data_IF_391482979630
#
_entry.id   IF_391482979630
#
_cell.length_a   1.000
_cell.length_b   1.000
_cell.length_c   1.000
_cell.angle_alpha   90.00
_cell.angle_beta   90.00
_cell.angle_gamma   90.00
#
_symmetry.space_group_name_H-M   'P 1'
#
loop_
_entity.id
_entity.type
_entity.pdbx_description
1 polymer ?
#
# COMPACT_ATOMS: atom_id res chain seq x y z
N UNK A 1 15.21 -38.65 -38.93
CA UNK A 1 14.56 -37.02 -38.83
C UNK A 1 14.90 -36.37 -37.25
N UNK A 2 13.98 -36.83 -36.69
CA UNK A 2 13.47 -36.00 -35.26
C UNK A 2 14.83 -35.85 -34.37
N UNK A 3 15.96 -36.93 -33.95
CA UNK A 3 16.86 -36.69 -33.50
C UNK A 3 17.76 -35.57 -33.67
N UNK A 4 18.12 -35.67 -35.08
CA UNK A 4 19.16 -34.40 -35.60
C UNK A 4 18.59 -33.08 -35.40
N UNK A 5 17.11 -32.84 -35.51
CA UNK A 5 16.41 -31.38 -34.97
C UNK A 5 16.82 -31.36 -33.96
N UNK A 6 16.52 -32.63 -32.22
CA UNK A 6 16.18 -32.27 -31.56
C UNK A 6 17.73 -31.69 -30.69
N UNK A 7 19.15 -32.38 -31.36
CA UNK A 7 20.44 -32.15 -31.14
C UNK A 7 20.74 -30.50 -31.60
N UNK A 8 20.09 -30.41 -32.54
CA UNK A 8 20.44 -28.46 -33.00
C UNK A 8 19.32 -27.67 -32.31
N UNK A 9 18.58 -27.99 -31.50
CA UNK A 9 18.12 -26.96 -31.26
C UNK A 9 18.08 -26.99 -29.12
N UNK A 10 19.17 -28.20 -28.84
CA UNK A 10 19.55 -28.08 -27.56
C UNK A 10 21.10 -27.73 -27.70
N UNK A 11 21.91 -27.66 -28.86
CA UNK A 11 23.08 -26.78 -29.34
C UNK A 11 22.70 -25.52 -29.17
N UNK A 12 21.47 -24.74 -29.76
CA UNK A 12 21.23 -23.61 -30.15
C UNK A 12 20.87 -23.39 -28.68
N UNK A 13 20.41 -23.85 -27.96
CA UNK A 13 20.24 -23.18 -26.19
C UNK A 13 20.98 -22.96 -25.23
N UNK A 14 21.94 -24.30 -25.72
CA UNK A 14 23.19 -24.16 -24.83
C UNK A 14 24.04 -22.69 -25.13
N UNK A 15 24.26 -22.73 -26.35
CA UNK A 15 24.68 -21.03 -26.86
C UNK A 15 24.34 -19.78 -26.51
N UNK A 16 23.53 -19.75 -26.23
CA UNK A 16 22.55 -18.97 -25.39
C UNK A 16 22.53 -18.77 -24.21
N UNK A 17 22.78 -20.40 -23.41
CA UNK A 17 23.10 -19.63 -21.95
C UNK A 17 24.44 -19.65 -22.03
N UNK A 18 25.65 -19.94 -22.16
CA UNK A 18 27.00 -19.53 -22.56
C UNK A 18 27.34 -18.17 -22.69
N UNK A 19 26.55 -17.60 -23.65
CA UNK A 19 26.32 -16.22 -23.99
C UNK A 19 26.13 -15.38 -23.24
N UNK A 20 25.14 -15.36 -22.36
CA UNK A 20 24.44 -14.85 -21.12
C UNK A 20 25.69 -14.87 -19.45
N UNK A 21 26.60 -16.15 -19.34
CA UNK A 21 27.26 -15.39 -18.19
C UNK A 21 27.96 -14.99 -18.40
N UNK A 22 29.00 -14.23 -18.97
CA UNK A 22 30.05 -13.15 -18.79
C UNK A 22 29.02 -11.82 -18.91
N UNK A 23 27.39 -11.90 -19.51
CA UNK A 23 26.95 -10.59 -19.25
C UNK A 23 26.18 -10.40 -18.06
N UNK A 24 26.04 -11.31 -17.31
CA UNK A 24 25.66 -11.17 -15.70
C UNK A 24 26.67 -11.01 -14.62
N UNK A 25 27.72 -11.69 -14.76
CA UNK A 25 29.33 -11.28 -14.40
C UNK A 25 29.74 -9.95 -14.47
N UNK A 26 29.35 -8.83 -15.54
CA UNK A 26 29.74 -7.43 -15.78
C UNK A 26 28.92 -6.70 -15.03
N UNK A 27 27.64 -7.16 -14.67
CA UNK A 27 26.69 -6.43 -13.84
C UNK A 27 26.95 -6.59 -12.48
N UNK A 28 27.62 -7.07 -12.08
CA UNK A 28 27.67 -7.91 -10.10
C UNK A 28 28.91 -7.36 -9.69
N UNK A 29 29.71 -6.45 -10.60
CA UNK A 29 31.23 -5.72 -9.96
C UNK A 29 30.35 -4.59 -8.93
N UNK A 30 30.88 -4.60 -7.93
CA UNK A 30 30.69 -2.83 -7.25
C UNK A 30 31.61 -2.41 -7.91
N UNK A 31 31.24 -1.44 -8.30
CA UNK A 31 32.39 0.05 -8.26
C UNK A 31 32.79 1.02 -6.87
N UNK A 32 33.75 0.98 -6.49
CA UNK A 32 34.39 1.13 -5.46
C UNK A 32 34.04 3.25 -5.24
N UNK A 33 33.56 3.51 -4.08
CA UNK A 33 33.61 4.76 -4.04
C UNK A 33 35.10 5.60 -3.86
N UNK A 34 35.18 6.03 -4.59
CA UNK A 34 36.54 6.73 -4.50
C UNK A 34 36.55 7.71 -2.68
N UNK A 35 37.56 7.50 -2.27
CA UNK A 35 37.82 8.35 -1.09
C UNK A 35 37.63 9.73 -1.48
N UNK A 36 37.24 10.84 -1.38
CA UNK A 36 37.54 12.23 -0.94
C UNK A 36 37.99 12.62 0.67
N UNK A 37 39.03 12.42 1.24
CA UNK A 37 39.08 13.32 2.35
C UNK A 37 38.59 14.89 2.43
N UNK A 38 37.33 14.83 3.83
CA UNK A 38 37.43 15.75 4.23
C UNK A 38 37.93 16.19 5.64
N UNK A 39 38.69 16.81 5.69
CA UNK A 39 39.33 17.54 6.85
C UNK A 39 37.95 18.35 8.02
N UNK A 40 38.23 17.83 9.17
CA UNK A 40 37.71 18.15 10.40
C UNK A 40 38.18 19.64 10.48
N UNK A 41 37.58 20.84 10.90
CA UNK A 41 37.38 21.66 11.18
C UNK A 41 36.25 22.08 12.79
N UNK A 42 37.04 21.30 14.03
CA UNK A 42 36.45 21.77 15.48
C UNK A 42 35.94 23.34 15.35
N UNK A 43 35.31 23.47 16.14
CA UNK A 43 34.67 24.98 16.88
C UNK A 43 33.81 25.25 17.85
N UNK A 44 33.99 24.81 19.23
CA UNK A 44 33.51 24.70 20.26
C UNK A 44 33.12 25.93 20.51
N UNK A 45 31.73 25.98 20.94
CA UNK A 45 31.21 27.13 22.46
C UNK A 45 30.03 26.52 23.52
N UNK A 46 30.43 26.73 24.29
CA UNK A 46 29.34 26.18 25.54
C UNK A 46 28.41 27.79 25.87
N UNK A 47 27.38 27.58 26.19
CA UNK A 47 26.35 28.59 27.04
C UNK A 47 25.60 27.98 27.57
N UNK A 48 25.54 27.18 28.56
CA UNK A 48 24.19 27.31 30.00
C UNK A 48 22.82 28.08 29.71
N UNK A 49 21.94 27.48 30.48
CA UNK A 49 20.53 27.68 30.62
C UNK A 49 20.88 28.70 32.45
N UNK A 50 19.57 28.83 32.34
CA UNK A 50 18.98 28.83 33.75
C UNK A 50 17.57 28.28 33.42
N UNK A 51 17.09 27.93 34.38
CA UNK A 51 15.44 27.31 34.99
C UNK A 51 14.75 28.47 35.41
N UNK A 52 13.69 28.65 35.50
CA UNK A 52 12.40 28.82 36.52
C UNK A 52 11.28 29.08 36.72
N UNK A 53 10.67 28.03 37.02
CA UNK A 53 9.62 27.89 38.32
C UNK A 53 8.70 29.24 38.07
N UNK A 54 7.01 28.40 37.75
CA UNK A 54 6.03 28.89 38.72
C UNK A 54 4.67 28.62 38.70
N UNK A 55 4.14 27.67 39.39
CA UNK A 55 3.15 27.34 40.46
C UNK A 55 1.85 27.93 39.61
N UNK A 56 0.87 26.69 39.78
CA UNK A 56 -0.63 26.97 39.76
C UNK A 56 -1.06 27.94 41.26
N UNK A 57 -2.59 28.12 41.04
CA UNK A 57 -3.36 27.82 41.91
C UNK A 57 -4.70 27.04 40.77
N UNK A 58 -5.21 26.24 41.47
CA UNK A 58 -6.55 25.51 41.15
C UNK A 58 -8.05 26.34 41.88
N UNK A 59 -9.17 26.33 41.16
CA UNK A 59 -10.25 27.15 42.32
C UNK A 59 -11.51 26.07 41.37
N UNK A 60 -11.97 25.65 42.62
CA UNK A 60 -12.99 24.78 43.26
C UNK A 60 -14.33 25.23 42.62
N UNK A 61 -15.53 24.47 42.05
CA UNK A 61 -16.73 23.53 42.60
C UNK A 61 -18.04 24.77 42.38
N UNK A 62 -19.47 24.76 42.33
CA UNK A 62 -20.04 24.07 42.94
C UNK A 62 -20.93 23.39 41.98
N UNK A 63 -21.64 22.05 41.95
CA UNK A 63 -22.56 21.55 41.23
C UNK A 63 -23.85 22.33 41.68
N UNK A 64 -24.86 22.34 40.67
CA UNK A 64 -26.25 22.25 40.87
C UNK A 64 -27.52 21.50 40.50
N UNK A 65 -28.38 20.85 41.02
CA UNK A 65 -28.51 19.84 41.11
C UNK A 65 -30.44 19.60 40.14
N UNK A 66 -30.75 18.70 39.88
CA UNK A 66 -31.67 18.54 38.84
C UNK A 66 -33.18 18.65 39.11
N UNK A 67 -34.11 18.81 38.26
CA UNK A 67 -34.91 17.80 38.59
C UNK A 67 -35.49 16.78 37.56
N UNK A 68 -36.04 15.31 38.08
CA UNK A 68 -36.62 14.31 37.40
C UNK A 68 -38.10 14.89 36.40
N UNK A 69 -38.17 14.77 35.07
CA UNK A 69 -39.37 14.38 35.08
C UNK A 69 -39.79 13.02 34.11
N UNK A 70 -40.79 12.10 35.14
CA UNK A 70 -41.29 10.92 34.21
C UNK A 70 -41.76 10.63 33.12
N UNK A 71 -41.51 9.36 32.69
CA UNK A 71 -41.65 8.99 30.92
C UNK A 71 -43.51 8.56 31.61
N UNK A 72 -44.04 8.96 30.25
CA UNK A 72 -45.36 9.03 29.42
C UNK A 72 -45.06 8.01 28.44
N UNK A 73 -45.88 6.56 28.70
CA UNK A 73 -45.59 6.00 27.31
C UNK A 73 -46.80 5.38 26.70
N UNK A 74 -46.69 6.02 25.26
CA UNK A 74 -47.40 5.70 24.18
C UNK A 74 -47.02 4.18 23.45
N UNK A 75 -48.47 3.30 23.09
CA UNK A 75 -47.79 2.56 22.45
C UNK A 75 -47.33 2.24 21.39
N UNK A 76 -46.53 2.10 20.45
CA UNK A 76 -45.76 1.52 19.62
C UNK A 76 -46.45 0.38 18.57
N UNK A 77 -47.08 0.97 17.67
CA UNK A 77 -47.53 0.12 16.86
C UNK A 77 -46.12 -0.96 16.39
N UNK A 78 -46.29 -2.43 16.46
CA UNK A 78 -45.54 -2.89 15.54
C UNK A 78 -45.02 -2.93 13.92
N UNK A 79 -44.08 -2.38 13.49
CA UNK A 79 -44.02 -2.19 11.90
C UNK A 79 -43.72 -3.42 11.64
N UNK A 80 -44.54 -4.08 10.77
CA UNK A 80 -43.80 -5.52 10.12
C UNK A 80 -42.57 -5.08 9.53
N UNK A 81 -41.79 -6.44 10.21
CA UNK A 81 -40.16 -6.67 9.56
C UNK A 81 -40.23 -6.91 8.06
N UNK A 82 -39.73 -6.20 7.16
CA UNK A 82 -39.51 -6.25 5.91
C UNK A 82 -38.01 -7.09 5.85
N UNK A 83 -37.81 -8.59 5.14
CA UNK A 83 -36.94 -9.08 4.90
C UNK A 83 -35.76 -8.30 4.19
N UNK A 84 -34.70 -8.23 5.60
CA UNK A 84 -33.61 -7.59 5.06
C UNK A 84 -32.47 -8.54 4.29
N UNK A 85 -32.53 -7.16 2.74
CA UNK A 85 -31.73 -8.08 1.80
C UNK A 85 -30.96 -7.80 2.03
N UNK A 86 -29.92 -9.41 2.04
CA UNK A 86 -28.18 -9.41 2.25
C UNK A 86 -27.58 -8.22 1.59
N UNK A 87 -26.50 -7.34 2.10
CA UNK A 87 -26.07 -6.31 1.22
C UNK A 87 -25.43 -7.06 0.26
N UNK A 88 -26.01 -6.52 -0.92
CA UNK A 88 -25.33 -6.61 -2.35
C UNK A 88 -23.95 -5.68 -2.02
N UNK A 89 -22.88 -7.05 -2.46
CA UNK A 89 -21.66 -6.61 -2.17
C UNK A 89 -21.42 -5.00 -2.98
N UNK A 90 -20.28 -4.48 -2.73
CA UNK A 90 -20.38 -3.37 -3.33
C UNK A 90 -19.99 -3.75 -4.70
N UNK A 91 -20.29 -2.83 -6.07
CA UNK A 91 -19.51 -3.12 -7.47
C UNK A 91 -18.16 -2.36 -7.06
N UNK A 92 -16.78 -2.55 -7.26
CA UNK A 92 -16.03 -1.83 -7.62
C UNK A 92 -15.61 -2.16 -8.62
N UNK A 93 -15.86 -2.82 -9.58
CA UNK A 93 -15.94 -2.16 -10.96
C UNK A 93 -16.68 -2.65 -11.89
N UNK A 94 -17.01 -1.82 -12.93
CA UNK A 94 -17.85 -2.07 -13.98
C UNK A 94 -17.65 -3.29 -15.11
N UNK A 95 -16.37 -3.33 -15.18
CA UNK A 95 -15.61 -4.44 -16.14
C UNK A 95 -15.77 -6.13 -15.49
N UNK A 96 -16.34 -6.90 -16.02
CA UNK A 96 -16.85 -8.18 -15.58
C UNK A 96 -15.33 -8.99 -15.44
N UNK A 97 -14.45 -8.91 -15.94
CA UNK A 97 -12.95 -9.34 -16.05
C UNK A 97 -12.78 -8.92 -15.10
N UNK A 98 -12.37 -7.64 -14.06
CA UNK A 98 -12.26 -7.26 -12.62
C UNK A 98 -13.65 -7.59 -11.67
N UNK A 99 -14.29 -7.56 -12.05
CA UNK A 99 -15.58 -7.94 -11.30
C UNK A 99 -15.18 -9.74 -10.67
N UNK A 100 -15.23 -10.48 -11.31
CA UNK A 100 -14.46 -11.85 -11.50
C UNK A 100 -13.24 -12.09 -10.83
N UNK A 101 -12.39 -11.43 -10.99
CA UNK A 101 -10.90 -11.12 -10.37
C UNK A 101 -11.24 -10.67 -8.86
N UNK A 102 -11.69 -9.54 -8.77
CA UNK A 102 -11.84 -8.97 -6.99
C UNK A 102 -12.40 -10.65 -6.63
N UNK A 103 -13.32 -11.02 -7.17
CA UNK A 103 -14.63 -12.07 -6.85
C UNK A 103 -13.85 -13.67 -6.03
N UNK A 104 -12.92 -13.82 -6.77
CA UNK A 104 -11.92 -14.92 -6.78
C UNK A 104 -11.14 -14.36 -5.69
N UNK A 105 -10.34 -13.48 -5.41
CA UNK A 105 -9.52 -12.72 -4.66
C UNK A 105 -9.89 -12.36 -3.41
N UNK A 106 -11.52 -12.08 -3.24
CA UNK A 106 -12.01 -12.26 -1.53
C UNK A 106 -11.88 -13.37 -0.89
N UNK A 107 -12.00 -14.49 -1.52
CA UNK A 107 -11.99 -15.67 -1.16
C UNK A 107 -10.66 -16.53 -0.61
N UNK A 108 -8.85 -15.85 -0.97
CA UNK A 108 -7.72 -16.60 -1.07
C UNK A 108 -6.97 -15.06 -0.63
N UNK A 109 -6.83 -13.41 -0.61
CA UNK A 109 -6.14 -12.99 -0.25
C UNK A 109 -6.59 -12.78 1.28
N UNK A 110 -5.89 -12.37 2.32
CA UNK A 110 -6.00 -11.47 3.59
C UNK A 110 -5.94 -10.14 3.23
N UNK A 111 -6.19 -9.48 4.59
CA UNK A 111 -6.53 -7.89 4.86
C UNK A 111 -4.53 -7.86 4.87
N UNK A 112 -4.50 -6.94 4.30
CA UNK A 112 -2.86 -6.74 5.22
C UNK A 112 -2.35 -6.02 5.92
N UNK A 113 -3.10 -5.71 6.97
CA UNK A 113 -3.08 -4.91 8.39
C UNK A 113 -4.10 -5.83 8.78
N UNK A 114 -3.23 -6.48 10.31
CA UNK A 114 -4.37 -7.27 10.98
C UNK A 114 -4.70 -6.61 12.28
N UNK A 115 -3.92 -5.82 12.56
CA UNK A 115 -4.45 -5.19 13.64
C UNK A 115 -5.27 -3.69 13.36
N UNK A 116 -6.31 -3.34 13.90
CA UNK A 116 -7.32 -2.30 13.86
C UNK A 116 -6.48 -0.97 13.44
N UNK A 117 -7.44 -0.92 12.07
CA UNK A 117 -6.88 0.65 11.78
C UNK A 117 -8.41 1.53 11.31
N UNK A 118 -8.27 2.67 11.39
CA UNK A 118 -9.40 3.76 10.83
C UNK A 118 -10.07 3.77 9.87
N UNK A 119 -11.11 4.07 10.02
CA UNK A 119 -12.13 4.22 9.05
C UNK A 119 -11.75 4.70 7.47
N UNK A 120 -11.92 4.16 6.48
CA UNK A 120 -11.20 4.31 5.30
C UNK A 120 -12.26 5.24 4.90
N UNK A 121 -11.91 6.78 4.84
CA UNK A 121 -13.04 7.92 4.06
C UNK A 121 -12.57 8.74 3.94
N UNK A 122 -13.26 9.64 3.08
CA UNK A 122 -12.72 11.17 2.75
C UNK A 122 -11.47 10.80 1.84
N UNK A 123 -10.59 11.66 2.21
CA UNK A 123 -9.43 12.00 1.21
C UNK A 123 -8.68 10.31 1.27
N UNK A 124 -9.26 9.66 2.25
CA UNK A 124 -8.05 7.95 2.06
C UNK A 124 -8.78 7.13 1.24
N UNK A 125 -9.89 7.28 0.31
CA UNK A 125 -10.44 6.57 -0.62
C UNK A 125 -9.90 6.59 -2.27
N UNK A 126 -10.09 5.26 -2.65
CA UNK A 126 -9.88 4.99 -4.04
C UNK A 126 -10.47 6.32 -4.40
N UNK A 127 -9.51 7.53 -5.90
CA UNK A 127 -10.01 8.10 -6.83
C UNK A 127 -10.30 9.68 -5.73
N UNK A 128 -10.01 9.91 -4.82
CA UNK A 128 -10.36 10.90 -4.15
C UNK A 128 -9.20 11.86 -4.60
N UNK A 129 -10.18 13.34 -4.63
CA UNK A 129 -8.95 14.01 -5.48
C UNK A 129 -7.35 14.70 -4.82
N UNK A 130 -6.86 14.74 -5.29
CA UNK A 130 -5.51 15.11 -5.04
C UNK A 130 -4.62 16.03 -5.44
N UNK A 131 -3.87 16.78 -4.84
CA UNK A 131 -3.04 18.09 -5.64
C UNK A 131 -4.15 18.88 -5.98
N UNK A 132 -5.08 19.43 -5.53
CA UNK A 132 -5.67 20.47 -5.84
C UNK A 132 -6.95 19.85 -7.30
N UNK A 133 -7.50 18.64 -7.15
CA UNK A 133 -7.99 18.16 -8.24
C UNK A 133 -7.00 18.23 -9.41
N UNK A 134 -5.53 18.16 -9.50
CA UNK A 134 -5.16 17.72 -10.84
C UNK A 134 -4.51 16.52 -11.07
N UNK A 135 -4.80 15.42 -9.78
CA UNK A 135 -4.71 13.90 -9.97
C UNK A 135 -6.23 13.28 -9.24
N UNK A 136 -6.45 12.16 -9.09
CA UNK A 136 -6.98 11.38 -8.46
C UNK A 136 -5.90 10.12 -7.20
N UNK A 137 -6.48 10.11 -6.29
CA UNK A 137 -6.24 8.85 -5.16
C UNK A 137 -5.85 7.48 -6.04
N UNK A 138 -4.59 7.05 -6.43
CA UNK A 138 -4.64 5.81 -6.87
C UNK A 138 -4.36 4.88 -5.89
N UNK A 139 -5.05 4.82 -4.92
CA UNK A 139 -4.92 3.72 -3.34
C UNK A 139 -5.76 3.30 -2.63
N UNK A 140 -5.63 2.84 -1.65
CA UNK A 140 -6.61 2.88 -0.75
C UNK A 140 -6.02 3.03 0.72
N UNK A 141 -5.93 4.07 1.56
CA UNK A 141 -5.27 4.24 2.83
C UNK A 141 -5.96 3.60 3.58
N UNK A 142 -4.69 2.55 4.31
CA UNK A 142 -5.25 1.52 6.01
C UNK A 142 -4.63 3.11 7.20
N UNK A 143 -5.35 3.69 7.87
CA UNK A 143 -4.94 4.25 8.66
C UNK A 143 -4.67 3.64 10.08
N UNK A 144 -3.36 3.43 10.49
CA UNK A 144 -3.02 2.55 11.74
C UNK A 144 -1.50 3.03 12.20
N UNK A 145 -1.42 2.76 13.89
CA UNK A 145 -0.25 3.64 14.15
C UNK A 145 1.22 3.57 13.26
N UNK A 146 1.98 4.11 13.35
CA UNK A 146 3.66 3.85 12.77
C UNK A 146 4.49 2.43 13.36
N UNK A 147 4.92 1.99 12.71
CA UNK A 147 5.50 0.07 13.75
C UNK A 147 4.12 -0.93 13.31
N UNK A 148 2.85 -0.47 13.15
CA UNK A 148 1.87 -1.48 12.59
C UNK A 148 2.65 -2.11 11.62
N UNK A 149 2.62 -3.77 11.51
CA UNK A 149 3.05 -4.91 10.71
C UNK A 149 2.35 -4.44 9.78
N UNK A 150 2.79 -5.17 8.42
CA UNK A 150 2.32 -5.19 7.05
C UNK A 150 2.61 -6.59 6.34
N UNK A 151 1.53 -6.96 6.32
CA UNK A 151 1.61 -8.29 5.69
C UNK A 151 1.36 -8.59 4.02
N UNK A 152 1.96 -9.63 3.67
CA UNK A 152 1.97 -10.36 2.33
C UNK A 152 0.29 -10.17 2.32
N UNK A 153 -0.42 -9.83 1.17
CA UNK A 153 -1.91 -9.97 0.66
C UNK A 153 -1.86 -11.63 0.31
N UNK A 154 -1.16 -11.81 -0.68
CA UNK A 154 -0.79 -13.17 -1.24
C UNK A 154 0.78 -13.23 -1.68
N UNK A 155 0.97 -14.24 -1.92
CA UNK A 155 2.11 -15.00 -2.36
C UNK A 155 2.91 -14.13 -4.01
N UNK A 156 3.70 -14.38 -3.90
CA UNK A 156 4.78 -13.67 -4.90
C UNK A 156 5.79 -12.89 -4.54
N UNK A 157 6.89 -12.54 -5.87
CA UNK A 157 8.41 -11.95 -6.04
C UNK A 157 8.34 -10.46 -6.08
N UNK A 158 8.97 -9.62 -5.41
CA UNK A 158 9.52 -8.14 -4.91
C UNK A 158 10.31 -8.03 -6.63
N UNK A 159 9.25 -7.14 -7.65
CA UNK A 159 9.46 -6.73 -8.22
C UNK A 159 10.56 -4.78 -8.37
N UNK A 160 10.23 -4.74 -7.22
CA UNK A 160 10.84 -3.20 -7.26
C UNK A 160 10.88 -2.85 -5.47
N UNK A 161 11.85 -2.47 -4.57
CA UNK A 161 12.05 -1.45 -4.07
C UNK A 161 11.93 -0.02 -3.95
N UNK A 162 11.62 0.91 -3.90
CA UNK A 162 11.74 2.38 -3.78
C UNK A 162 11.10 3.36 -2.74
N UNK A 163 11.96 4.45 -3.14
CA UNK A 163 11.51 5.28 -2.19
C UNK A 163 10.13 6.22 -2.53
N UNK A 164 9.38 6.34 -2.48
CA UNK A 164 8.32 6.74 -2.36
C UNK A 164 7.90 7.88 -1.75
N UNK A 165 6.91 8.40 -0.99
CA UNK A 165 6.56 9.93 -0.42
C UNK A 165 6.91 10.27 0.40
N UNK A 166 7.28 11.13 0.80
CA UNK A 166 8.05 11.69 2.24
C UNK A 166 9.12 11.02 3.02
N UNK A 167 9.83 10.10 2.23
CA UNK A 167 11.37 9.46 2.49
C UNK A 167 10.53 7.68 2.88
N UNK A 168 9.38 7.68 2.96
CA UNK A 168 8.88 6.65 2.78
C UNK A 168 9.11 5.93 1.64
N UNK A 169 8.88 3.98 2.24
CA UNK A 169 9.45 3.25 0.89
C UNK A 169 8.39 2.89 0.35
N UNK A 170 8.31 2.20 -0.69
CA UNK A 170 7.10 1.34 -1.63
C UNK A 170 8.02 0.00 -2.11
N UNK A 171 7.32 -0.99 -1.85
CA UNK A 171 7.31 -2.74 -2.61
C UNK A 171 6.29 -2.72 -3.43
N UNK A 172 7.05 -3.14 -4.75
CA UNK A 172 5.90 -3.43 -5.49
C UNK A 172 5.98 -5.17 -5.58
N UNK A 173 5.28 -6.03 -5.48
CA UNK A 173 5.33 -7.68 -5.41
C UNK A 173 4.46 -8.26 -6.89
N UNK A 174 5.15 -8.85 -7.39
CA UNK A 174 4.29 -9.14 -8.87
C UNK A 174 3.49 -10.83 -8.09
N UNK A 175 2.29 -11.04 -8.26
CA UNK A 175 1.86 -12.09 -7.31
C UNK A 175 2.00 -13.50 -8.39
N UNK A 176 1.94 -14.42 -7.38
CA UNK A 176 1.97 -15.45 -8.12
C UNK A 176 0.77 -15.99 -9.59
N UNK A 177 -0.03 -15.36 -9.30
CA UNK A 177 -1.69 -14.59 -10.30
C UNK A 177 -1.31 -13.91 -11.38
N UNK A 178 -0.33 -13.10 -11.38
CA UNK A 178 0.03 -12.69 -12.39
C UNK A 178 -0.58 -10.69 -12.10
N UNK A 179 -1.29 -10.78 -10.80
CA UNK A 179 -1.56 -9.30 -10.22
C UNK A 179 -0.56 -8.47 -9.67
N UNK A 180 -0.11 -7.41 -9.29
CA UNK A 180 0.43 -6.42 -9.40
C UNK A 180 -0.02 -6.04 -7.55
N UNK A 181 0.57 -6.10 -6.54
CA UNK A 181 0.65 -5.43 -5.52
C UNK A 181 1.69 -4.56 -4.78
N UNK A 182 1.25 -2.82 -4.64
CA UNK A 182 2.26 -2.04 -4.12
C UNK A 182 1.51 -1.44 -3.22
N UNK A 183 2.82 -1.84 -1.71
CA UNK A 183 2.55 -1.66 -0.38
C UNK A 183 3.40 -0.53 -0.50
N UNK A 184 2.52 0.69 0.16
CA UNK A 184 3.78 2.18 0.05
C UNK A 184 3.28 2.65 1.62
N UNK A 185 4.28 3.66 1.98
CA UNK A 185 4.74 4.13 3.02
C UNK A 185 4.73 3.28 4.56
N UNK A 186 5.89 2.09 4.05
CA UNK A 186 6.47 1.28 4.60
C UNK A 186 8.06 1.27 4.65
N UNK A 187 8.32 0.69 5.95
CA UNK A 187 9.85 0.92 6.62
C UNK A 187 9.81 -1.10 5.73
N UNK A 188 11.08 -1.43 5.21
CA UNK A 188 11.15 -2.43 4.72
C UNK A 188 12.46 -3.44 4.75
N UNK A 189 12.81 -4.84 5.11
CA UNK A 189 14.08 -4.94 4.78
C UNK A 189 13.70 -6.24 3.32
N UNK A 190 12.97 -6.02 2.44
CA UNK A 190 12.97 -6.92 1.35
C UNK A 190 13.37 -6.30 -0.14
N UNK A 191 14.42 -6.99 -0.68
CA UNK A 191 15.05 -6.54 -1.84
C UNK A 191 14.28 -7.30 -2.95
N UNK A 192 14.59 -6.59 -4.48
CA UNK A 192 14.37 -7.31 -5.35
C UNK A 192 14.61 -8.93 -5.54
N UNK A 193 13.79 -9.13 -5.86
CA UNK A 193 13.74 -11.16 -6.60
C UNK A 193 13.60 -11.93 -4.71
N UNK A 194 13.22 -11.22 -3.80
CA UNK A 194 13.00 -11.80 -2.59
C UNK A 194 11.41 -12.51 -3.00
N UNK A 195 11.57 -13.71 -2.72
CA UNK A 195 10.09 -14.24 -2.67
C UNK A 195 9.13 -13.98 -1.20
N UNK A 196 7.51 -13.53 -1.27
CA UNK A 196 7.01 -13.26 -0.04
C UNK A 196 5.67 -14.49 -0.20
N UNK A 197 5.76 -15.38 0.74
CA UNK A 197 4.38 -16.19 1.27
C UNK A 197 3.03 -15.42 1.61
N UNK A 198 1.96 -15.67 1.08
CA UNK A 198 0.97 -14.94 1.85
C UNK A 198 1.11 -15.25 3.30
N UNK A 199 0.37 -14.03 4.01
CA UNK A 199 0.88 -13.65 5.28
C UNK A 199 2.43 -13.74 5.74
N UNK A 200 3.58 -13.34 5.34
CA UNK A 200 4.83 -12.72 5.53
C UNK A 200 4.66 -11.32 6.01
N UNK A 201 5.83 -11.24 7.06
CA UNK A 201 5.76 -9.62 6.96
C UNK A 201 6.38 -8.87 5.95
N UNK A 202 6.15 -7.97 4.66
CA UNK A 202 6.43 -6.86 3.90
C UNK A 202 7.21 -6.09 4.64
N UNK A 203 6.86 -5.51 5.49
CA UNK A 203 7.47 -4.15 6.64
C UNK A 203 6.47 -3.73 7.63
N UNK A 204 6.57 -2.84 8.14
CA UNK A 204 5.87 -1.92 8.68
C UNK A 204 5.62 -0.48 8.83
N UNK A 205 4.25 0.33 8.78
CA UNK A 205 3.81 1.27 8.73
C UNK A 205 5.18 2.41 8.91
N UNK A 206 5.54 3.39 8.05
CA UNK A 206 6.48 4.93 8.64
C UNK A 206 5.51 5.57 8.87
N UNK A 207 5.84 6.60 9.76
CA UNK A 207 5.60 8.06 10.18
C UNK A 207 6.46 8.63 8.58
N UNK A 208 5.40 9.37 7.77
CA UNK A 208 5.91 10.29 6.70
C UNK A 208 6.16 11.91 7.64
N UNK A 209 7.43 12.17 6.65
CA UNK A 209 8.41 13.85 7.27
C UNK A 209 6.72 14.99 7.33
N UNK A 210 5.38 14.58 6.87
CA UNK A 210 4.24 15.42 7.16
C UNK A 210 3.17 14.55 8.17
N UNK A 211 3.83 13.51 8.65
CA UNK A 211 3.32 12.99 10.37
C UNK A 211 2.28 12.53 9.76
N UNK A 212 1.98 12.10 8.44
CA UNK A 212 1.31 10.84 8.60
C UNK A 212 1.57 9.27 8.48
N UNK A 213 0.96 8.57 9.27
CA UNK A 213 1.10 7.52 9.11
C UNK A 213 0.03 6.18 8.96
N UNK A 214 0.02 5.56 8.09
CA UNK A 214 -0.86 5.19 7.15
C UNK A 214 0.22 3.54 5.95
N UNK A 215 -0.89 2.66 5.94
CA UNK A 215 -0.17 2.08 4.63
C UNK A 215 -0.81 2.44 3.37
N UNK A 216 -0.51 2.93 1.98
CA UNK A 216 -1.07 3.08 0.77
C UNK A 216 -0.69 1.63 0.26
N UNK A 217 -2.33 1.21 -0.16
CA UNK A 217 -2.11 0.11 -1.11
C UNK A 217 -3.00 0.45 -2.81
N UNK A 218 -1.71 -0.08 -3.27
CA UNK A 218 -2.47 -0.06 -5.42
C UNK A 218 -2.79 -1.30 -5.36
N UNK A 219 -3.65 -1.93 -6.39
CA UNK A 219 -3.74 -2.92 -6.85
C UNK A 219 -3.64 -2.72 -8.54
N UNK A 220 -2.88 -4.02 -9.20
CA UNK A 220 -2.69 -3.70 -11.08
C UNK A 220 -3.34 -5.43 -11.01
N UNK A 221 -3.85 -5.21 -12.34
CA UNK A 221 -4.79 -6.05 -13.32
C UNK A 221 -3.77 -6.97 -13.37
N UNK A 222 -2.39 -6.78 -13.29
CA UNK A 222 -1.26 -7.65 -14.21
C UNK A 222 -0.95 -7.22 -16.05
N UNK A 223 -2.08 -6.25 -16.74
CA UNK A 223 -1.87 -6.88 -17.83
C UNK A 223 -1.31 -5.72 -18.48
N UNK A 224 -0.97 -4.68 -18.03
CA UNK A 224 -0.10 -3.47 -18.52
C UNK A 224 1.19 -3.45 -18.22
N UNK A 225 1.76 -2.13 -19.18
CA UNK A 225 3.47 -2.65 -19.26
C UNK A 225 3.57 -1.20 -18.78
N UNK A 226 5.37 -1.48 -18.30
CA UNK A 226 6.24 -0.52 -17.95
C UNK A 226 5.98 -0.05 -16.40
N UNK A 227 6.31 1.04 -15.74
CA UNK A 227 6.80 1.10 -14.60
C UNK A 227 5.16 1.58 -14.01
N UNK A 228 4.55 1.11 -12.50
CA UNK A 228 3.33 1.10 -12.29
C UNK A 228 3.46 2.89 -12.22
N UNK A 229 3.88 4.30 -11.60
CA UNK A 229 4.23 5.36 -11.60
C UNK A 229 4.20 5.61 -13.19
N UNK A 230 3.02 6.46 -13.62
CA UNK A 230 3.74 6.96 -14.93
C UNK A 230 3.27 8.81 -14.97
N UNK A 231 3.64 9.47 -15.92
CA UNK A 231 3.41 11.05 -15.98
C UNK A 231 2.10 11.09 -17.20
N UNK A 232 1.79 11.92 -17.10
CA UNK A 232 0.34 12.34 -18.22
C UNK A 232 -0.82 12.01 -18.19
N UNK A 233 -1.26 12.34 -19.39
CA UNK A 233 -2.49 11.69 -18.68
C UNK A 233 -2.69 10.07 -19.46
N UNK A 234 -3.58 9.25 -18.79
CA UNK A 234 -3.59 8.10 -19.55
C UNK A 234 -4.82 7.60 -19.36
N UNK A 235 -5.18 6.61 -20.43
CA UNK A 235 -6.36 5.93 -21.24
C UNK A 235 -6.11 4.52 -19.75
N UNK A 236 -7.18 4.52 -18.79
CA UNK A 236 -7.42 3.41 -17.63
C UNK A 236 -8.00 2.23 -18.33
N UNK A 237 -7.93 0.65 -18.51
CA UNK A 237 -8.59 0.37 -18.74
C UNK A 237 -9.87 -0.56 -17.55
N UNK A 238 -9.39 -0.22 -16.62
CA UNK A 238 -10.64 -1.07 -15.35
C UNK A 238 -11.22 0.34 -14.73
N UNK A 239 -10.49 1.76 -14.33
CA UNK A 239 -11.24 2.44 -13.52
C UNK A 239 -11.71 3.80 -14.59
N UNK A 240 -12.12 4.78 -13.80
CA UNK A 240 -12.71 5.86 -14.65
C UNK A 240 -11.29 7.04 -15.13
N UNK A 241 -11.39 7.38 -16.30
CA UNK A 241 -10.62 8.43 -17.13
C UNK A 241 -10.40 9.83 -16.13
N UNK A 242 -9.62 9.80 -14.77
CA UNK A 242 -9.26 10.38 -13.55
C UNK A 242 -8.04 10.35 -14.02
N UNK A 243 -7.02 11.16 -13.75
CA UNK A 243 -6.14 11.22 -13.69
C UNK A 243 -4.88 11.16 -12.51
N UNK A 244 -4.88 9.15 -12.73
CA UNK A 244 -4.26 8.17 -10.89
C UNK A 244 -2.47 8.75 -11.42
N UNK A 245 -2.31 9.19 -12.39
CA UNK A 245 -0.72 9.11 -13.10
C UNK A 245 -0.13 7.63 -12.82
N UNK A 246 -0.81 6.56 -12.98
CA UNK A 246 -0.20 5.12 -13.01
C UNK A 246 -0.41 4.71 -14.24
N UNK A 247 0.04 3.30 -14.35
CA UNK A 247 -0.22 2.28 -15.25
C UNK A 247 -1.62 1.78 -15.70
N UNK A 248 -1.75 1.41 -16.58
CA UNK A 248 -3.03 1.48 -17.73
C UNK A 248 -4.32 0.69 -16.57
N UNK A 249 -3.68 -0.64 -16.37
CA UNK A 249 -4.33 -1.00 -15.95
C UNK A 249 -4.73 -1.62 -14.68
N UNK A 250 -4.35 -0.29 -13.43
CA UNK A 250 -5.30 -0.04 -12.14
C UNK A 250 -6.29 -0.12 -11.82
N UNK A 251 -6.88 -1.11 -10.89
CA UNK A 251 -8.06 -1.36 -10.14
C UNK A 251 -8.26 -0.50 -8.88
N UNK A 252 -9.21 -0.65 -8.97
CA UNK A 252 -10.00 0.08 -8.01
C UNK A 252 -9.53 -0.93 -6.30
N UNK A 253 -8.88 -0.56 -5.33
CA UNK A 253 -8.53 -2.04 -4.23
C UNK A 253 -9.16 -1.45 -3.22
N UNK A 254 -10.48 -1.09 -3.48
CA UNK A 254 -11.31 -0.12 -1.85
C UNK A 254 -11.57 -1.39 -1.23
N UNK A 255 -11.71 -2.90 -1.96
CA UNK A 255 -12.28 -4.04 -1.60
C UNK A 255 -10.88 -4.57 -0.50
N UNK A 256 -10.00 -4.19 -0.70
CA UNK A 256 -9.04 -4.53 0.20
C UNK A 256 -9.45 -4.62 1.95
N UNK A 257 -10.06 -3.88 2.09
CA UNK A 257 -10.77 -3.58 3.58
C UNK A 257 -11.53 -4.72 4.16
N UNK A 258 -12.65 -5.32 3.35
CA UNK A 258 -13.19 -6.16 3.20
C UNK A 258 -12.62 -7.59 3.15
N UNK A 259 -11.47 -7.64 3.01
CA UNK A 259 -10.69 -8.86 3.31
C UNK A 259 -10.41 -9.47 4.60
N UNK A 260 -10.66 -11.11 4.61
CA UNK A 260 -10.35 -11.48 6.28
C UNK A 260 -9.06 -11.15 6.53
N UNK A 261 -8.72 -11.01 8.02
CA UNK A 261 -8.15 -10.19 8.97
C UNK A 261 -7.03 -12.16 9.51
#
# INVERSE_FOLDING_TARGET
>A
MKLKVLIAVLSVILAVLLAFVPYVHRMSTPTEPSSSSFTSTEASSVHTEPASSSSAPATSVPATSAPATQPTTQPTTQAATQPTTKPQNPSYSQDPKVTAFIAARMKTWICPVKDEFGEVVGSRTFASSRGGGKRAHAGLDFVAPHGTKVYAITSGTVQRVAVFYQNTWAVEVVNDDGSILRYCEIATELKVGDYVQQGDIIGTIMRADGGTEMLHMEVYYGDGEGMLTQSGNKTYKYVSEKNYMRRSDLIDPTFLKDLPQ
#
